data_IF_044596575927
#
_entry.id   IF_044596575927
#
_cell.length_a   1.000
_cell.length_b   1.000
_cell.length_c   1.000
_cell.angle_alpha   90.00
_cell.angle_beta   90.00
_cell.angle_gamma   90.00
#
_symmetry.space_group_name_H-M   'P 1'
#
loop_
_entity.id
_entity.type
_entity.pdbx_description
1 polymer ?
#
# COMPACT_ATOMS: atom_id res chain seq x y z
N UNK A 1 -19.90 1.56 9.02
CA UNK A 1 -19.52 0.31 10.25
C UNK A 1 -17.90 0.88 10.28
N UNK A 2 -17.35 0.95 11.12
CA UNK A 2 -16.11 0.95 10.84
C UNK A 2 -15.56 -0.07 10.40
N UNK A 3 -14.49 0.19 10.14
CA UNK A 3 -13.36 -1.78 9.42
C UNK A 3 -12.48 -1.48 10.22
N UNK A 4 -11.82 -2.56 10.63
CA UNK A 4 -10.68 -2.84 11.30
C UNK A 4 -9.73 -2.58 10.42
N UNK A 5 -8.93 -2.43 10.50
CA UNK A 5 -7.21 -2.58 9.54
C UNK A 5 -6.37 -3.49 10.04
N UNK A 6 -6.41 -4.50 9.56
CA UNK A 6 -5.53 -5.55 9.70
C UNK A 6 -4.39 -5.77 8.38
N UNK A 7 -3.48 -5.75 9.28
CA UNK A 7 -1.89 -5.87 8.51
C UNK A 7 -0.78 -5.35 8.92
N UNK A 8 0.38 -5.44 7.81
CA UNK A 8 1.29 -5.03 8.94
C UNK A 8 1.82 -3.52 8.57
N UNK A 9 2.74 -2.57 9.41
CA UNK A 9 2.75 -1.15 9.87
C UNK A 9 1.81 -0.62 10.43
N UNK A 10 1.60 0.83 10.19
CA UNK A 10 1.41 1.43 11.39
C UNK A 10 0.02 1.66 11.55
N UNK A 11 -0.94 1.67 12.37
CA UNK A 11 -2.73 1.17 12.64
C UNK A 11 -2.96 2.61 11.93
N UNK A 12 -2.25 4.09 12.51
CA UNK A 12 -2.70 5.05 11.89
C UNK A 12 -2.45 5.83 11.12
N UNK A 13 -1.40 5.01 9.78
CA UNK A 13 -0.54 5.29 8.95
C UNK A 13 -1.24 6.56 7.12
N UNK A 14 -0.60 7.02 7.09
CA UNK A 14 -1.13 8.22 6.10
C UNK A 14 -0.96 7.62 5.00
N UNK A 15 -0.39 6.62 4.57
CA UNK A 15 -0.43 6.14 3.08
C UNK A 15 -0.64 4.37 3.43
N UNK A 16 -2.07 3.57 3.09
CA UNK A 16 -2.30 2.48 3.37
C UNK A 16 -2.48 1.62 2.46
N UNK A 17 -1.42 0.60 1.82
CA UNK A 17 -1.57 -0.24 0.67
C UNK A 17 -2.51 -1.05 0.92
N UNK A 18 -3.60 -1.46 0.02
CA UNK A 18 -3.97 -2.43 0.11
C UNK A 18 -3.77 -3.90 -0.99
N UNK A 19 -3.70 -5.14 -0.28
CA UNK A 19 -3.23 -6.92 -1.20
C UNK A 19 -4.09 -7.25 -0.60
N UNK A 20 -4.91 -8.14 -1.58
CA UNK A 20 -5.79 -9.45 -0.94
C UNK A 20 -5.31 -9.99 -0.24
N UNK A 21 -3.93 -10.41 -0.65
CA UNK A 21 -2.97 -12.04 0.10
C UNK A 21 -2.29 -11.85 1.09
N UNK A 22 -2.31 -12.63 2.64
CA UNK A 22 -1.41 -12.58 3.52
C UNK A 22 -0.17 -12.88 2.99
N UNK A 23 1.14 -12.99 3.98
CA UNK A 23 2.01 -14.21 3.46
C UNK A 23 1.45 -15.29 4.19
N UNK A 24 1.93 -16.06 3.77
CA UNK A 24 1.94 -17.66 4.14
C UNK A 24 2.48 -18.51 5.15
N UNK A 25 2.78 -17.43 6.21
CA UNK A 25 3.32 -17.78 7.76
C UNK A 25 2.31 -17.48 8.28
N UNK A 26 2.58 -18.89 9.15
CA UNK A 26 1.18 -19.11 10.51
C UNK A 26 0.71 -17.72 11.52
N UNK A 27 2.15 -16.83 11.79
CA UNK A 27 1.61 -15.59 12.22
C UNK A 27 0.73 -14.73 11.93
N UNK A 28 1.25 -14.55 10.55
CA UNK A 28 0.14 -13.42 9.67
C UNK A 28 -1.03 -14.09 9.66
N UNK A 29 -1.47 -15.36 8.95
CA UNK A 29 -2.70 -15.86 8.91
C UNK A 29 -3.90 -15.51 9.84
N UNK A 30 -3.42 -15.57 11.08
CA UNK A 30 -4.24 -15.10 12.70
C UNK A 30 -3.95 -14.02 12.83
N UNK A 31 -3.76 -13.03 12.31
CA UNK A 31 -3.50 -11.21 12.52
C UNK A 31 -5.02 -10.70 12.56
N UNK A 32 -5.30 -10.47 13.71
CA UNK A 32 -6.43 -9.28 13.31
C UNK A 32 -6.18 -7.89 13.82
N UNK A 33 -5.30 -7.58 13.67
CA UNK A 33 -4.98 -5.99 13.80
C UNK A 33 -3.90 -6.02 13.22
N UNK A 34 -3.54 -4.19 12.87
CA UNK A 34 -2.12 -3.94 12.36
C UNK A 34 -0.83 -4.35 13.50
N UNK A 35 -0.02 -5.06 12.79
CA UNK A 35 1.49 -5.58 13.57
C UNK A 35 2.80 -4.47 12.56
N UNK A 36 3.35 -3.33 13.23
CA UNK A 36 4.08 -2.80 12.95
C UNK A 36 5.87 -4.18 13.01
N UNK A 37 6.11 -3.54 11.73
CA UNK A 37 7.07 -4.34 11.48
C UNK A 37 8.98 -4.30 12.54
N UNK A 38 9.33 -4.93 13.01
CA UNK A 38 11.30 -4.15 13.15
C UNK A 38 11.43 -4.48 11.70
N UNK A 39 12.61 -3.68 12.59
CA UNK A 39 14.28 -3.94 11.34
C UNK A 39 14.96 -5.75 11.33
N UNK A 40 15.40 -6.13 10.37
CA UNK A 40 15.15 -7.47 10.08
C UNK A 40 14.12 -8.48 9.54
N UNK A 41 13.01 -7.87 9.80
CA UNK A 41 11.22 -8.71 9.76
C UNK A 41 10.90 -9.08 8.31
N UNK A 42 11.36 -7.30 7.56
CA UNK A 42 10.93 -8.08 5.74
C UNK A 42 12.15 -9.06 5.20
N UNK A 43 13.02 -8.80 5.91
CA UNK A 43 14.28 -9.99 5.06
C UNK A 43 13.72 -11.39 5.49
N UNK A 44 13.13 -11.68 7.24
CA UNK A 44 12.69 -12.74 7.17
C UNK A 44 11.52 -12.88 6.52
N UNK A 45 10.72 -12.40 6.33
CA UNK A 45 9.47 -12.82 5.76
C UNK A 45 9.54 -12.95 4.17
N UNK A 46 10.93 -12.68 3.53
CA UNK A 46 11.17 -12.68 2.26
C UNK A 46 11.82 -13.97 2.15
N UNK A 47 12.63 -14.49 3.17
CA UNK A 47 13.16 -15.87 3.27
C UNK A 47 12.26 -16.85 3.21
N UNK A 48 10.99 -16.90 4.15
CA UNK A 48 10.41 -17.37 4.69
C UNK A 48 8.78 -17.68 4.05
N UNK A 49 8.27 -16.52 3.17
CA UNK A 49 6.89 -16.62 2.62
C UNK A 49 7.58 -16.44 0.95
N UNK A 50 8.82 -16.41 0.63
CA UNK A 50 8.82 -16.63 -0.89
C UNK A 50 9.09 -15.23 -1.78
N UNK A 51 9.38 -15.75 -3.15
CA UNK A 51 9.80 -14.68 -3.90
C UNK A 51 8.43 -13.75 -4.00
N UNK A 52 7.22 -14.38 -3.93
CA UNK A 52 6.29 -12.81 -3.96
C UNK A 52 6.65 -11.72 -2.89
N UNK A 53 6.84 -12.04 -2.22
CA UNK A 53 6.60 -10.83 -0.73
C UNK A 53 8.26 -10.27 -1.19
N UNK A 54 8.87 -10.32 -1.64
CA UNK A 54 9.83 -9.96 -1.98
C UNK A 54 9.70 -8.46 -3.29
N UNK A 55 9.47 -9.26 -4.19
CA UNK A 55 8.14 -8.10 -5.07
C UNK A 55 7.79 -7.51 -4.46
N UNK A 56 6.90 -7.44 -3.62
CA UNK A 56 5.74 -6.65 -2.90
C UNK A 56 6.73 -5.68 -2.43
N UNK A 57 7.46 -5.55 -1.00
CA UNK A 57 8.55 -4.81 -0.34
C UNK A 57 8.92 -4.00 -1.10
N UNK A 58 10.10 -4.44 -2.28
CA UNK A 58 10.76 -3.51 -3.34
C UNK A 58 10.35 -2.89 -3.72
N UNK A 59 8.82 -3.37 -4.68
CA UNK A 59 7.98 -2.26 -5.63
C UNK A 59 7.84 -1.28 -4.64
N UNK A 60 7.01 -1.61 -3.37
CA UNK A 60 6.69 -0.51 -2.18
C UNK A 60 7.15 0.60 -1.86
N UNK A 61 8.42 -0.22 -1.57
CA UNK A 61 9.84 0.79 -1.37
C UNK A 61 10.33 1.41 -1.93
N UNK A 62 10.63 1.31 -3.64
CA UNK A 62 10.80 1.73 -4.99
C UNK A 62 9.59 3.15 -4.74
N UNK A 63 8.48 2.60 -5.23
CA UNK A 63 7.58 3.85 -5.28
C UNK A 63 7.56 4.92 -4.24
N UNK A 64 8.19 4.51 -2.84
CA UNK A 64 7.69 5.65 -1.47
C UNK A 64 9.17 6.58 -1.56
N UNK A 65 10.10 5.98 -2.31
CA UNK A 65 11.09 6.50 -2.32
C UNK A 65 11.17 7.33 -3.35
N UNK A 66 10.55 7.20 -4.45
CA UNK A 66 10.67 8.16 -5.59
C UNK A 66 9.36 9.03 -5.41
N UNK A 67 8.19 9.03 -4.71
CA UNK A 67 7.02 9.75 -4.12
C UNK A 67 8.06 10.54 -3.27
N UNK A 68 9.00 10.41 -2.47
CA UNK A 68 9.26 11.48 -1.25
C UNK A 68 11.00 11.87 -1.29
N UNK A 69 11.00 12.97 -1.89
CA UNK A 69 11.48 14.42 -1.03
C UNK A 69 10.24 14.90 -0.11
N UNK A 70 9.18 15.25 -0.53
CA UNK A 70 8.62 16.54 0.04
C UNK A 70 6.86 16.42 0.58
N UNK A 71 6.42 15.49 -0.03
CA UNK A 71 4.73 15.49 0.46
C UNK A 71 4.87 14.82 1.52
N UNK A 72 5.41 13.93 2.05
CA UNK A 72 5.43 13.27 3.60
C UNK A 72 6.73 13.22 4.46
N UNK A 73 6.57 13.53 5.42
CA UNK A 73 7.77 13.53 6.24
C UNK A 73 8.53 12.54 6.68
N UNK A 74 8.67 11.31 5.29
CA UNK A 74 9.22 9.95 5.90
C UNK A 74 10.60 10.48 5.45
N UNK A 75 11.44 9.47 6.40
CA UNK A 75 12.89 9.35 6.96
C UNK A 75 13.53 9.14 5.71
N UNK A 76 14.42 10.12 5.49
CA UNK A 76 15.25 10.80 4.83
C UNK A 76 16.19 9.48 4.81
N UNK A 77 16.72 8.93 3.38
CA UNK A 77 17.69 7.69 3.12
C UNK A 77 18.34 7.59 1.84
N UNK A 78 19.55 7.09 2.36
CA UNK A 78 19.86 7.26 0.53
C UNK A 78 19.68 6.44 -0.50
N UNK A 79 19.12 5.46 0.09
CA UNK A 79 17.83 4.71 -1.36
C UNK A 79 16.84 3.80 -0.59
N UNK A 80 16.25 3.08 -2.13
CA UNK A 80 14.65 2.39 -1.31
C UNK A 80 15.55 1.57 -0.51
N UNK A 81 16.47 0.99 -0.98
CA UNK A 81 16.79 -0.24 -0.18
C UNK A 81 17.18 -0.27 1.30
N UNK A 82 17.38 0.92 1.84
CA UNK A 82 17.58 1.35 3.09
C UNK A 82 16.24 1.86 3.61
N UNK A 83 15.94 2.61 2.95
CA UNK A 83 13.92 2.96 3.17
C UNK A 83 13.38 1.41 3.73
N UNK A 84 13.20 0.60 2.58
CA UNK A 84 12.32 -0.92 3.02
C UNK A 84 12.93 -1.34 4.09
N UNK A 85 14.39 -1.77 4.37
CA UNK A 85 14.92 -2.61 5.54
C UNK A 85 14.57 -1.77 6.54
N UNK A 86 14.94 -0.06 6.84
CA UNK A 86 15.11 0.17 8.06
C UNK A 86 13.73 1.25 8.41
N UNK A 87 12.54 1.34 8.16
CA UNK A 87 11.93 2.37 7.60
C UNK A 87 10.35 1.51 7.19
N UNK A 88 10.17 1.19 5.85
CA UNK A 88 8.75 0.84 5.54
C UNK A 88 8.30 -0.20 6.56
N UNK A 89 6.67 -0.14 6.94
CA UNK A 89 6.38 -0.79 7.61
C UNK A 89 6.25 -0.87 8.81
N UNK A 90 7.48 -0.19 9.81
CA UNK A 90 7.82 0.17 10.76
C UNK A 90 6.84 0.94 11.53
N UNK A 91 7.02 0.75 12.93
CA UNK A 91 6.74 2.42 13.81
C UNK A 91 6.83 3.81 12.79
N UNK A 92 6.24 4.58 13.05
CA UNK A 92 6.32 5.81 12.76
C UNK A 92 7.14 6.53 11.15
N UNK A 93 6.79 4.84 10.26
CA UNK A 93 6.80 4.61 9.15
C UNK A 93 5.68 5.67 8.28
N UNK A 94 4.48 5.86 8.79
CA UNK A 94 3.47 6.52 8.14
C UNK A 94 2.80 5.39 7.07
N UNK A 95 3.01 4.03 7.45
CA UNK A 95 2.58 3.01 6.02
C UNK A 95 2.29 1.65 6.65
N UNK A 96 1.26 1.55 6.10
CA UNK A 96 0.56 -0.12 6.24
C UNK A 96 0.51 0.02 5.15
N UNK A 97 0.36 -2.29 5.46
CA UNK A 97 0.15 -2.87 3.94
C UNK A 97 -0.80 -3.59 4.46
N UNK A 98 -2.37 -3.39 3.86
CA UNK A 98 -3.54 -4.16 4.97
C UNK A 98 -3.78 -5.24 3.90
N UNK A 99 -4.85 -6.18 4.92
CA UNK A 99 -5.57 -7.54 4.18
C UNK A 99 -6.79 -7.32 4.58
N UNK A 100 -7.25 -6.59 5.29
CA UNK A 100 -8.29 -5.66 5.19
C UNK A 100 -9.18 -5.01 4.28
N UNK A 101 -10.39 -4.73 4.22
CA UNK A 101 -11.34 -4.19 3.25
C UNK A 101 -10.81 -2.44 3.87
N UNK A 102 -10.69 -1.38 2.71
CA UNK A 102 -10.67 0.06 3.37
C UNK A 102 -11.83 0.28 3.92
N UNK A 103 -11.53 0.95 4.96
CA UNK A 103 -11.97 2.28 5.59
C UNK A 103 -12.06 3.25 5.02
N UNK A 104 -12.81 3.83 3.88
CA UNK A 104 -12.92 5.03 3.25
C UNK A 104 -14.37 6.12 3.93
N UNK A 105 -14.61 5.91 4.78
CA UNK A 105 -15.52 7.11 5.84
C UNK A 105 -15.00 7.84 6.16
N UNK A 106 -13.73 8.06 6.36
CA UNK A 106 -12.97 8.73 6.63
C UNK A 106 -12.55 9.44 5.87
N UNK A 107 -12.94 10.37 4.94
CA UNK A 107 -12.15 10.56 3.32
C UNK A 107 -10.57 11.63 3.66
N UNK A 108 -10.38 12.35 5.03
CA UNK A 108 -9.62 13.12 4.83
C UNK A 108 -8.33 12.48 5.24
N UNK A 109 -8.03 11.67 6.11
CA UNK A 109 -7.25 11.08 7.10
C UNK A 109 -5.77 9.86 6.10
N UNK A 110 -6.25 9.64 4.60
CA UNK A 110 -4.97 8.70 4.50
C UNK A 110 -5.31 8.46 2.73
N UNK A 111 -4.01 8.32 2.28
CA UNK A 111 -3.84 8.00 0.51
C UNK A 111 -4.44 6.39 0.50
N UNK A 112 -5.34 5.84 0.02
CA UNK A 112 -5.64 4.44 -0.22
C UNK A 112 -4.94 4.18 -1.19
N UNK A 113 -4.30 3.44 -1.52
CA UNK A 113 -3.58 2.59 -2.87
C UNK A 113 -4.40 0.89 -2.94
N UNK A 114 -5.28 0.69 -3.82
CA UNK A 114 -5.68 -0.87 -4.20
C UNK A 114 -4.47 -1.36 -5.11
N UNK A 115 -3.83 -2.72 -4.64
CA UNK A 115 -2.88 -2.90 -5.92
C UNK A 115 -3.51 -3.81 -6.44
N UNK A 116 -3.77 -3.44 -7.80
CA UNK A 116 -4.08 -5.15 -8.68
C UNK A 116 -5.81 -4.94 -8.99
N UNK A 117 -5.77 -4.62 -10.37
CA UNK A 117 -7.22 -4.59 -10.87
C UNK A 117 -8.41 -5.61 -11.01
N UNK A 118 -8.19 -7.05 -10.41
CA UNK A 118 -8.91 -7.68 -9.76
C UNK A 118 -9.84 -7.36 -8.37
N UNK A 119 -8.60 -6.79 -7.24
CA UNK A 119 -8.68 -6.84 -5.72
C UNK A 119 -9.75 -5.78 -5.93
N UNK A 120 -9.29 -4.67 -6.82
CA UNK A 120 -9.98 -3.39 -6.87
C UNK A 120 -11.39 -3.18 -7.34
N UNK A 121 -11.80 -4.54 -8.24
CA UNK A 121 -13.00 -4.80 -8.83
C UNK A 121 -13.93 -5.56 -7.82
N UNK A 122 -13.31 -6.36 -6.95
CA UNK A 122 -14.02 -6.97 -6.15
C UNK A 122 -14.52 -6.49 -4.79
N UNK A 123 -13.74 -5.13 -4.70
CA UNK A 123 -13.74 -4.20 -2.91
C UNK A 123 -15.14 -3.26 -4.08
N UNK A 124 -15.13 -2.70 -5.20
CA UNK A 124 -15.82 -1.61 -5.87
C UNK A 124 -17.02 -2.47 -6.19
N UNK A 125 -17.08 -3.81 -6.41
CA UNK A 125 -18.60 -4.80 -6.50
C UNK A 125 -19.33 -4.68 -5.11
N UNK A 126 -18.66 -4.51 -3.66
CA UNK A 126 -19.45 -4.62 -2.52
C UNK A 126 -20.00 -3.14 -2.44
N UNK A 127 -21.04 -2.83 -2.74
CA UNK A 127 -22.31 -1.76 -1.91
C UNK A 127 -21.77 -0.97 -0.52
N UNK A 128 -21.56 -2.02 0.05
CA UNK A 128 -21.70 -1.57 1.90
C UNK A 128 -20.45 -1.02 2.02
N UNK A 129 -18.99 -0.91 0.96
CA UNK A 129 -17.68 -0.27 1.10
C UNK A 129 -18.10 1.13 0.64
N UNK A 130 -18.68 1.70 -0.15
CA UNK A 130 -19.40 2.41 -1.14
C UNK A 130 -18.16 2.89 -2.06
N UNK A 131 -17.21 2.17 -2.46
CA UNK A 131 -16.18 2.50 -2.74
C UNK A 131 -16.66 2.96 -4.43
N UNK A 132 -16.06 4.33 -4.83
CA UNK A 132 -16.90 4.36 -6.75
C UNK A 132 -15.32 5.19 -6.85
N UNK A 133 -15.22 4.13 -8.22
CA UNK A 133 -14.00 4.32 -8.69
C UNK A 133 -14.09 4.25 -10.67
N UNK A 134 -12.83 5.66 -11.03
CA UNK A 134 -12.88 6.35 -12.06
C UNK A 134 -12.17 5.87 -12.95
N UNK A 135 -12.08 4.82 -13.83
CA UNK A 135 -11.23 4.06 -14.87
C UNK A 135 -10.13 4.58 -15.64
N UNK A 136 -9.55 5.25 -15.25
CA UNK A 136 -8.22 5.95 -16.53
C UNK A 136 -8.18 5.14 -17.70
N UNK A 137 -7.78 3.84 -17.60
CA UNK A 137 -7.06 2.97 -18.53
C UNK A 137 -7.44 1.91 -17.77
N UNK A 138 -6.84 0.68 -18.33
CA UNK A 138 -7.19 -1.03 -17.78
C UNK A 138 -6.12 -1.43 -16.93
N UNK A 139 -5.36 -0.21 -16.45
CA UNK A 139 -4.68 -0.71 -15.22
C UNK A 139 -4.72 0.26 -14.07
N UNK A 140 -5.27 1.19 -14.20
CA UNK A 140 -5.30 2.84 -13.29
C UNK A 140 -6.92 3.17 -13.20
N UNK A 141 -7.09 3.57 -11.76
CA UNK A 141 -8.40 3.89 -11.41
C UNK A 141 -8.15 4.76 -10.35
N UNK A 142 -9.13 5.94 -9.84
CA UNK A 142 -8.77 6.70 -9.06
C UNK A 142 -10.40 7.24 -8.06
N UNK A 143 -10.59 7.42 -7.36
CA UNK A 143 -11.71 7.93 -6.73
C UNK A 143 -11.21 9.04 -5.66
N UNK A 144 -11.18 10.56 -5.96
CA UNK A 144 -10.76 11.89 -5.89
C UNK A 144 -11.22 11.79 -4.57
N UNK A 145 -12.56 12.19 -4.33
CA UNK A 145 -13.15 12.01 -2.65
C UNK A 145 -13.26 11.19 -2.04
N UNK A 146 -12.67 10.00 -2.14
CA UNK A 146 -12.28 8.92 -0.92
C UNK A 146 -10.76 8.62 -1.18
N UNK A 147 -9.81 9.44 -1.56
CA UNK A 147 -8.19 9.13 -1.87
C UNK A 147 -7.88 7.80 -2.24
N UNK A 148 -8.45 7.39 -3.07
CA UNK A 148 -8.66 6.16 -3.44
C UNK A 148 -7.78 6.19 -5.04
N UNK A 149 -6.30 5.27 -5.25
CA UNK A 149 -5.80 5.06 -6.22
C UNK A 149 -5.35 3.84 -6.75
N UNK A 150 -6.06 3.02 -7.39
CA UNK A 150 -6.02 1.58 -8.25
C UNK A 150 -4.74 1.39 -8.85
N UNK A 151 -3.62 0.51 -8.86
CA UNK A 151 -2.31 0.72 -9.53
C UNK A 151 -2.27 -1.16 -9.40
N UNK A 152 -1.26 -1.35 -10.88
CA UNK A 152 -1.44 -2.66 -11.22
C UNK A 152 -0.71 -3.55 -9.78
N UNK A 153 -0.73 -5.01 -9.34
CA UNK A 153 0.27 -5.06 -8.17
C UNK A 153 1.24 -5.16 -7.77
N UNK A 154 1.71 -4.89 -6.82
CA UNK A 154 3.46 -4.82 -6.40
C UNK A 154 4.88 -5.99 -6.44
N UNK A 155 4.05 -6.01 -8.05
CA UNK A 155 5.18 -6.78 -8.83
C UNK A 155 5.92 -6.17 -9.50
N UNK A 156 7.12 -6.34 -9.75
CA UNK A 156 8.08 -4.97 -10.90
C UNK A 156 7.50 -5.71 -12.52
N UNK A 157 7.29 -6.70 -12.44
CA UNK A 157 6.04 -7.37 -14.23
C UNK A 157 4.65 -6.46 -13.97
N UNK A 158 4.59 -5.92 -13.25
CA UNK A 158 3.64 -5.45 -13.74
C UNK A 158 3.15 -3.62 -13.22
N UNK A 159 3.87 -3.56 -11.77
CA UNK A 159 4.28 -1.61 -11.66
C UNK A 159 5.91 -1.85 -12.02
N UNK A 160 6.14 -1.97 -13.07
CA UNK A 160 7.97 -1.41 -13.74
C UNK A 160 8.06 0.27 -13.09
N UNK A 161 9.38 0.45 -13.65
CA UNK A 161 9.22 1.60 -13.33
C UNK A 161 8.97 3.05 -13.90
N UNK A 162 8.04 2.97 -15.37
CA UNK A 162 7.33 3.68 -15.75
C UNK A 162 6.16 3.96 -15.15
N UNK A 163 5.27 3.00 -14.64
CA UNK A 163 3.99 2.89 -14.10
C UNK A 163 3.96 3.25 -12.38
N UNK A 164 5.50 3.57 -11.95
CA UNK A 164 5.53 3.80 -10.32
C UNK A 164 5.41 5.80 -10.91
N UNK A 165 6.56 5.98 -12.05
CA UNK A 165 5.71 7.05 -12.09
C UNK A 165 4.92 7.79 -12.45
N UNK A 166 3.76 7.15 -13.32
CA UNK A 166 2.35 7.55 -13.27
C UNK A 166 1.82 7.42 -11.92
N UNK A 167 1.48 6.24 -11.66
CA UNK A 167 1.40 6.19 -10.16
C UNK A 167 1.98 7.25 -8.87
N UNK A 168 2.94 8.01 -8.87
CA UNK A 168 3.35 9.25 -8.51
C UNK A 168 2.44 10.54 -8.86
N UNK A 169 2.61 10.65 -10.43
CA UNK A 169 2.12 10.79 -11.27
C UNK A 169 0.09 11.53 -10.75
N UNK A 170 -0.43 10.59 -10.62
CA UNK A 170 -1.73 10.82 -10.15
C UNK A 170 -2.08 10.83 -8.71
N UNK A 171 -1.24 10.79 -8.36
CA UNK A 171 -1.18 11.11 -6.64
C UNK A 171 -0.43 12.32 -6.30
N UNK A 172 0.33 12.90 -7.34
CA UNK A 172 0.51 14.77 -7.18
C UNK A 172 -0.86 15.38 -8.04
N UNK A 173 -1.69 14.61 -8.85
CA UNK A 173 -2.53 15.36 -9.36
C UNK A 173 -4.11 15.45 -8.81
N UNK A 174 -4.06 14.96 -8.29
CA UNK A 174 -6.01 14.04 -7.63
C UNK A 174 -5.54 13.94 -6.15
N UNK A 175 -4.66 13.79 -5.21
CA UNK A 175 -4.42 13.89 -3.93
C UNK A 175 -3.61 14.99 -3.66
N UNK A 176 -4.28 15.54 -2.86
CA UNK A 176 -3.32 17.22 -2.29
C UNK A 176 -2.90 16.22 -0.78
N UNK A 177 -1.54 15.55 -0.76
CA UNK A 177 -0.72 15.17 0.15
C UNK A 177 -0.23 16.56 1.23
#
# INVERSE_FOLDING_TARGET
MTIKAIGLGQSDAAIRVYVKNRPNLIQFQTLSDTLPLQAGQIAQINAEAGNGWRKVFNVYAKWLYQLAPSCLALKSVDTWQQFRDQTLLQNHSQTALLFSEPDVTDPDAALHIIAGKTHAKELAANEQLGINLIWLNDEFAISPTQRIIVCPYFDYRQLNNAKIDILCELIHTHINL
#
